data_IF_922722233319
#
_entry.id   IF_922722233319
#
_cell.length_a   1.000
_cell.length_b   1.000
_cell.length_c   1.000
_cell.angle_alpha   90.00
_cell.angle_beta   90.00
_cell.angle_gamma   90.00
#
_symmetry.space_group_name_H-M   'P 1'
#
loop_
_entity.id
_entity.type
_entity.pdbx_description
1 polymer ?
#
# COMPACT_ATOMS: atom_id res chain seq x y z
N UNK A 1 -0.92 0.69 -39.42
CA UNK A 1 -0.77 0.55 -37.87
C UNK A 1 0.60 0.60 -37.50
N UNK A 2 0.89 1.69 -36.16
CA UNK A 2 2.13 1.44 -35.67
C UNK A 2 2.70 0.32 -34.95
N UNK A 3 3.29 -0.38 -35.35
CA UNK A 3 3.80 -1.32 -34.35
C UNK A 3 5.00 -1.78 -32.99
N UNK A 4 4.43 -1.70 -31.59
CA UNK A 4 4.98 -1.67 -30.52
C UNK A 4 5.40 -2.66 -29.58
N UNK A 5 6.94 -3.03 -29.65
CA UNK A 5 7.46 -3.85 -28.56
C UNK A 5 7.35 -3.39 -27.12
N UNK A 6 6.35 -4.24 -26.55
CA UNK A 6 6.79 -4.05 -24.99
C UNK A 6 7.55 -5.03 -24.78
N UNK A 7 8.46 -4.96 -23.68
CA UNK A 7 9.30 -5.37 -22.77
C UNK A 7 9.64 -6.05 -21.63
N UNK A 8 8.75 -7.17 -21.37
CA UNK A 8 8.22 -7.47 -20.07
C UNK A 8 7.45 -7.51 -20.25
N UNK A 9 6.68 -8.48 -19.42
CA UNK A 9 5.44 -8.73 -18.94
C UNK A 9 4.94 -9.16 -17.82
N UNK A 10 4.94 -7.83 -16.71
CA UNK A 10 4.68 -7.53 -15.40
C UNK A 10 3.63 -6.23 -15.95
N UNK A 11 2.79 -6.12 -14.43
CA UNK A 11 2.23 -5.19 -14.53
C UNK A 11 2.11 -4.00 -15.63
N UNK A 12 3.06 -3.54 -14.92
CA UNK A 12 3.75 -2.15 -15.96
C UNK A 12 3.44 -2.67 -17.37
N UNK A 13 3.92 -3.49 -18.11
CA UNK A 13 3.83 -4.16 -19.02
C UNK A 13 2.87 -4.07 -20.12
N UNK A 14 2.02 -5.09 -19.18
CA UNK A 14 0.80 -5.82 -19.42
C UNK A 14 -0.35 -4.45 -19.49
N UNK A 15 -0.14 -3.52 -18.67
CA UNK A 15 -1.15 -2.41 -18.74
C UNK A 15 -0.75 -1.36 -19.36
N UNK A 16 1.08 -1.06 -20.25
CA UNK A 16 0.72 -0.02 -21.32
C UNK A 16 0.35 -1.25 -22.32
N UNK A 17 0.52 -2.17 -22.43
CA UNK A 17 0.03 -3.20 -23.96
C UNK A 17 -1.23 -3.15 -24.18
N UNK A 18 -2.36 -3.44 -22.83
CA UNK A 18 -3.55 -2.96 -23.21
C UNK A 18 -4.08 -1.73 -23.82
N UNK A 19 -3.47 -0.78 -22.85
CA UNK A 19 -3.92 0.92 -23.24
C UNK A 19 -3.50 0.80 -24.78
N UNK A 20 -2.62 0.71 -25.35
CA UNK A 20 -1.50 0.32 -26.78
C UNK A 20 -3.02 0.02 -27.83
N UNK A 21 -2.87 -1.46 -27.04
CA UNK A 21 -3.82 -2.36 -27.92
C UNK A 21 -5.60 -1.54 -27.99
N UNK A 22 -5.86 -1.21 -27.49
CA UNK A 22 -7.30 -0.18 -27.14
C UNK A 22 -7.04 0.83 -28.34
N UNK A 23 -5.87 1.16 -28.54
CA UNK A 23 -5.98 2.68 -29.43
C UNK A 23 -5.41 2.61 -30.62
N UNK A 24 -5.34 0.66 -31.25
CA UNK A 24 -5.30 0.81 -32.77
C UNK A 24 -3.65 0.42 -32.79
N UNK A 25 -3.01 0.13 -32.07
CA UNK A 25 -1.91 -0.13 -32.09
C UNK A 25 -1.32 -1.71 -31.58
N UNK A 26 -0.48 -1.97 -33.31
CA UNK A 26 0.16 -3.64 -33.12
C UNK A 26 0.83 -3.62 -32.18
N UNK A 27 0.57 -4.62 -31.05
CA UNK A 27 1.40 -4.72 -29.48
C UNK A 27 2.09 -6.42 -29.72
N UNK A 28 2.96 -6.33 -29.68
CA UNK A 28 3.63 -7.33 -29.27
C UNK A 28 4.52 -7.54 -27.61
N UNK A 29 4.26 -8.23 -26.79
CA UNK A 29 4.63 -8.15 -25.47
C UNK A 29 5.97 -9.58 -25.48
N UNK A 30 7.14 -8.80 -24.97
CA UNK A 30 7.93 -9.97 -24.90
C UNK A 30 8.23 -10.16 -23.24
N UNK A 31 8.26 -11.47 -23.10
CA UNK A 31 8.20 -12.09 -21.23
C UNK A 31 9.55 -13.18 -21.59
N UNK A 32 10.70 -13.09 -21.05
CA UNK A 32 11.80 -13.62 -20.56
C UNK A 32 11.28 -14.69 -19.72
N UNK A 33 9.98 -14.97 -18.99
CA UNK A 33 10.05 -16.27 -18.38
C UNK A 33 9.02 -16.54 -18.74
N UNK A 34 8.12 -18.04 -18.73
CA UNK A 34 7.27 -18.55 -19.29
C UNK A 34 6.12 -18.14 -18.80
N UNK A 35 5.52 -17.78 -18.08
CA UNK A 35 4.16 -16.63 -17.56
C UNK A 35 4.72 -15.49 -17.32
N UNK A 36 3.35 -14.73 -17.52
CA UNK A 36 3.18 -13.11 -17.58
C UNK A 36 2.66 -12.72 -16.76
N UNK A 37 2.56 -11.87 -15.65
CA UNK A 37 2.23 -11.33 -14.46
C UNK A 37 3.55 -11.00 -12.95
N UNK A 38 4.96 -11.11 -13.89
CA UNK A 38 5.78 -10.72 -13.00
C UNK A 38 5.61 -10.49 -11.40
N UNK A 39 5.67 -10.26 -10.63
CA UNK A 39 5.66 -10.33 -9.29
C UNK A 39 4.79 -10.25 -9.25
N UNK A 40 3.63 -9.78 -9.66
CA UNK A 40 2.24 -10.08 -9.13
C UNK A 40 1.31 -11.60 -9.37
N UNK A 41 2.22 -12.42 -10.26
CA UNK A 41 2.22 -13.71 -10.03
C UNK A 41 1.66 -14.17 -9.21
N UNK A 42 0.72 -14.93 -8.71
CA UNK A 42 0.97 -16.49 -7.45
C UNK A 42 1.81 -17.45 -8.50
N UNK A 43 2.31 -18.07 -7.23
CA UNK A 43 3.18 -19.23 -7.55
C UNK A 43 2.48 -20.49 -6.35
N UNK A 44 2.84 -21.31 -7.19
CA UNK A 44 2.22 -22.71 -6.03
C UNK A 44 3.18 -22.66 -5.06
N UNK A 45 2.94 -23.20 -3.86
CA UNK A 45 4.04 -23.77 -2.65
C UNK A 45 3.73 -25.33 -2.53
N UNK A 46 4.82 -25.63 -3.27
CA UNK A 46 5.28 -26.94 -3.30
C UNK A 46 4.95 -27.63 -2.12
N UNK A 47 3.79 -29.15 -2.06
CA UNK A 47 3.66 -29.86 -0.69
C UNK A 47 2.15 -28.97 -0.03
N UNK A 48 1.99 -27.92 -0.62
CA UNK A 48 0.35 -27.49 0.70
C UNK A 48 -0.65 -27.71 0.05
N UNK A 49 -1.07 -28.79 -0.94
CA UNK A 49 -2.23 -29.72 -1.47
C UNK A 49 -2.39 -30.57 -0.46
N UNK A 50 -3.54 -30.98 -0.24
CA UNK A 50 -3.83 -32.20 0.89
C UNK A 50 -5.21 -32.69 0.64
N UNK A 51 -5.48 -34.16 0.53
CA UNK A 51 -7.07 -34.59 -0.23
C UNK A 51 -7.02 -34.50 -1.97
N UNK A 52 -6.03 -34.51 -2.19
CA UNK A 52 -6.14 -34.39 -3.53
C UNK A 52 -6.36 -32.72 -4.11
N UNK A 53 -6.18 -31.88 -3.91
CA UNK A 53 -5.95 -30.08 -4.32
C UNK A 53 -4.78 -30.04 -4.62
N UNK A 54 -4.46 -29.16 -5.90
CA UNK A 54 -3.44 -28.56 -6.05
C UNK A 54 -2.76 -27.67 -4.97
N UNK A 55 -1.65 -27.67 -5.28
CA UNK A 55 -0.72 -26.86 -4.21
C UNK A 55 -1.77 -25.51 -3.93
N UNK A 56 -1.21 -24.70 -2.47
CA UNK A 56 -1.75 -23.58 -2.62
C UNK A 56 -1.25 -22.43 -3.14
N UNK A 57 -1.87 -21.14 -3.93
CA UNK A 57 -0.98 -19.99 -4.08
C UNK A 57 -0.22 -19.48 -3.40
N UNK A 58 0.65 -19.43 -3.98
CA UNK A 58 1.87 -18.39 -2.90
C UNK A 58 2.16 -16.71 -3.71
N UNK A 59 2.25 -16.16 -2.63
CA UNK A 59 2.59 -14.74 -3.03
C UNK A 59 3.69 -14.32 -3.14
N UNK A 60 4.32 -13.43 -3.68
CA UNK A 60 5.29 -12.47 -3.06
C UNK A 60 5.17 -11.51 -1.64
N UNK A 61 3.59 -11.09 -1.66
CA UNK A 61 3.53 -10.22 -0.65
C UNK A 61 1.91 -10.23 -0.94
N UNK A 62 1.34 -9.75 0.42
CA UNK A 62 -0.41 -9.49 0.54
C UNK A 62 -0.61 -8.35 -0.91
N UNK A 63 -1.60 -8.73 -1.31
CA UNK A 63 -2.34 -7.75 -2.71
C UNK A 63 -3.34 -6.87 -1.84
N UNK A 64 -3.58 -6.07 -1.92
CA UNK A 64 -4.31 -5.10 -1.82
C UNK A 64 -4.20 -3.26 -2.52
N UNK A 65 -5.27 -2.69 -2.76
CA UNK A 65 -5.50 -1.56 -3.37
C UNK A 65 -6.06 -0.55 -2.84
N UNK A 66 -4.61 0.23 -2.08
CA UNK A 66 -5.45 1.51 -1.10
C UNK A 66 -6.64 2.59 -2.36
N UNK A 67 -6.87 2.79 -1.59
CA UNK A 67 -8.32 3.92 -2.24
C UNK A 67 -7.77 5.05 -3.46
N UNK A 68 -6.60 5.33 -3.02
CA UNK A 68 -5.72 6.39 -4.15
C UNK A 68 -5.23 5.69 -5.09
N UNK A 69 -5.18 4.21 -5.17
CA UNK A 69 -4.93 3.36 -6.76
C UNK A 69 -6.14 3.86 -7.52
N UNK A 70 -6.35 4.44 -8.31
CA UNK A 70 -7.53 4.82 -9.91
C UNK A 70 -6.84 3.77 -10.93
N UNK A 71 -5.65 3.83 -11.32
CA UNK A 71 -5.44 3.11 -12.61
C UNK A 71 -5.47 1.79 -12.76
N UNK A 72 -4.92 1.29 -11.69
CA UNK A 72 -5.48 -0.35 -11.43
C UNK A 72 -6.87 -1.11 -11.32
N UNK A 73 -7.68 -0.21 -10.93
CA UNK A 73 -8.73 -0.78 -10.51
C UNK A 73 -10.17 -0.84 -11.65
N UNK A 74 -9.11 0.72 -12.61
CA UNK A 74 -10.13 0.74 -13.94
C UNK A 74 -9.47 -0.21 -14.60
N UNK A 75 -8.16 -0.39 -14.73
CA UNK A 75 -8.16 -1.40 -15.92
C UNK A 75 -8.29 -2.50 -16.01
N UNK A 76 -8.49 -2.91 -14.43
CA UNK A 76 -9.44 -4.49 -13.99
C UNK A 76 -11.00 -4.59 -14.16
N UNK A 77 -11.66 -3.14 -14.21
CA UNK A 77 -12.94 -3.09 -14.57
C UNK A 77 -12.79 -3.17 -15.97
N UNK A 78 -11.89 -3.21 -17.03
CA UNK A 78 -12.27 -3.14 -18.50
C UNK A 78 -11.76 -4.61 -18.98
N UNK A 79 -10.98 -5.19 -17.66
CA UNK A 79 -10.57 -6.56 -17.99
C UNK A 79 -11.77 -7.80 -17.99
N UNK A 80 -12.26 -8.90 -18.95
CA UNK A 80 -13.41 -9.46 -19.12
C UNK A 80 -12.63 -10.90 -18.06
N UNK A 81 -13.94 -11.40 -17.30
CA UNK A 81 -13.46 -12.32 -17.09
C UNK A 81 -14.42 -13.57 -16.23
N UNK A 82 -14.89 -14.59 -16.77
CA UNK A 82 -16.12 -15.15 -17.41
C UNK A 82 -17.20 -14.45 -17.55
N UNK A 83 -18.54 -14.37 -17.00
CA UNK A 83 -19.57 -13.51 -17.05
C UNK A 83 -19.04 -11.88 -16.55
N UNK A 84 -18.14 -11.68 -15.74
CA UNK A 84 -17.88 -10.87 -14.99
C UNK A 84 -16.48 -9.43 -15.63
N UNK A 85 -16.06 -8.53 -14.76
CA UNK A 85 -14.85 -8.27 -14.97
C UNK A 85 -14.08 -8.32 -14.37
N UNK A 86 -12.77 -8.74 -14.09
CA UNK A 86 -11.76 -8.82 -13.17
C UNK A 86 -11.82 -7.94 -11.78
N UNK A 87 -12.32 -6.89 -11.80
CA UNK A 87 -12.77 -5.77 -10.41
C UNK A 87 -13.71 -6.57 -10.31
N UNK A 88 -14.41 -6.83 -10.40
CA UNK A 88 -15.39 -7.55 -9.72
C UNK A 88 -15.31 -8.70 -8.87
N UNK A 89 -13.62 -9.07 -8.95
CA UNK A 89 -13.21 -10.50 -7.62
C UNK A 89 -12.43 -9.57 -6.53
N UNK A 90 -12.15 -8.04 -6.69
CA UNK A 90 -11.89 -6.79 -5.84
C UNK A 90 -12.82 -7.04 -4.20
N UNK A 91 -12.70 -7.29 -3.33
CA UNK A 91 -13.31 -7.20 -1.91
C UNK A 91 -13.07 -6.28 -0.89
N UNK A 92 -13.75 -5.23 -0.35
CA UNK A 92 -13.00 -4.46 0.38
C UNK A 92 -12.70 -4.97 1.96
N UNK A 93 -11.63 -4.66 2.23
CA UNK A 93 -11.18 -4.97 3.58
C UNK A 93 -11.80 -3.79 4.63
N UNK A 94 -12.14 -4.46 5.43
CA UNK A 94 -13.19 -2.91 6.34
C UNK A 94 -12.11 -3.19 7.99
N UNK A 95 -10.81 -3.80 7.95
CA UNK A 95 -10.20 -4.05 9.20
C UNK A 95 -8.62 -4.69 8.89
N UNK A 96 -7.77 -4.63 9.53
CA UNK A 96 -6.27 -5.09 9.50
C UNK A 96 -6.12 -5.38 11.11
N UNK A 97 -5.34 -6.93 11.22
CA UNK A 97 -5.07 -7.88 12.00
C UNK A 97 -3.67 -7.24 11.71
N UNK A 98 -2.92 -6.69 12.58
CA UNK A 98 -1.59 -6.53 13.14
C UNK A 98 -1.30 -7.32 14.32
N UNK A 99 -0.46 -8.61 13.92
CA UNK A 99 -0.02 -9.97 14.68
C UNK A 99 1.29 -9.24 15.18
N UNK A 100 1.31 -9.78 16.55
CA UNK A 100 2.54 -9.58 17.43
C UNK A 100 3.29 -11.20 17.42
N UNK A 101 4.44 -11.24 17.30
CA UNK A 101 4.84 -12.47 17.07
C UNK A 101 5.49 -13.51 18.74
N UNK A 102 5.21 -12.80 19.65
CA UNK A 102 5.24 -12.66 21.35
C UNK A 102 4.08 -13.57 22.07
N UNK A 103 2.80 -13.36 20.77
CA UNK A 103 1.67 -13.56 21.44
C UNK A 103 1.11 -12.53 22.00
N UNK A 104 1.40 -11.09 22.17
CA UNK A 104 0.81 -10.10 23.26
C UNK A 104 -0.31 -9.65 21.66
N UNK A 105 -1.17 -9.04 22.67
CA UNK A 105 -2.49 -8.17 22.41
C UNK A 105 -2.28 -8.52 20.69
N UNK A 106 -3.00 -8.97 19.90
CA UNK A 106 -3.50 -8.45 18.31
C UNK A 106 -4.16 -7.47 18.42
N UNK A 107 -3.55 -6.97 17.09
CA UNK A 107 -4.06 -5.00 16.79
C UNK A 107 -5.11 -5.75 15.79
N UNK A 108 -6.17 -5.08 15.83
CA UNK A 108 -7.16 -4.80 14.77
C UNK A 108 -7.78 -3.55 14.73
N UNK A 109 -7.00 -2.66 13.28
CA UNK A 109 -7.03 -1.88 12.90
C UNK A 109 -7.84 -1.46 12.05
N UNK A 110 -8.87 -0.64 11.89
CA UNK A 110 -10.12 -0.38 11.02
C UNK A 110 -8.88 0.49 9.74
N UNK A 111 -9.41 -0.14 8.14
CA UNK A 111 -8.85 0.72 7.30
C UNK A 111 -9.85 1.88 6.24
N UNK A 112 -10.76 2.16 7.15
CA UNK A 112 -11.79 3.25 6.42
C UNK A 112 -11.21 4.28 6.72
N UNK A 113 -11.72 5.50 5.96
CA UNK A 113 -11.32 6.71 6.56
C UNK A 113 -12.43 6.72 7.05
N UNK A 114 -11.94 7.59 8.42
CA UNK A 114 -13.51 8.06 9.70
C UNK A 114 -14.12 9.29 8.24
N UNK A 115 -15.68 9.41 8.57
CA UNK A 115 -16.60 9.78 7.89
C UNK A 115 -17.15 10.31 8.82
N UNK A 116 -17.15 10.45 10.43
CA UNK A 116 -17.43 11.18 11.26
C UNK A 116 -16.85 11.42 12.02
N UNK A 117 -17.30 13.18 13.05
CA UNK A 117 -16.53 13.21 14.23
C UNK A 117 -16.70 11.41 14.90
N UNK A 118 -17.56 10.84 15.50
CA UNK A 118 -17.36 10.13 16.35
C UNK A 118 -16.46 8.93 15.47
N UNK A 119 -16.42 8.28 14.58
CA UNK A 119 -15.27 7.66 13.85
C UNK A 119 -14.08 8.47 14.01
N UNK A 120 -13.82 9.40 13.65
CA UNK A 120 -12.36 10.46 14.01
C UNK A 120 -11.88 10.33 15.76
N UNK A 121 -12.70 10.66 16.37
CA UNK A 121 -12.68 10.37 17.66
C UNK A 121 -12.31 9.41 18.18
N UNK A 122 -13.32 8.27 17.43
CA UNK A 122 -12.38 6.50 17.76
C UNK A 122 -10.99 6.36 17.13
N UNK A 123 -10.77 6.87 15.85
CA UNK A 123 -9.66 6.40 15.44
C UNK A 123 -8.15 7.04 16.09
N UNK A 124 -8.34 8.27 16.68
CA UNK A 124 -7.42 9.07 17.65
C UNK A 124 -7.81 8.57 18.77
N UNK A 125 -8.73 7.92 19.45
CA UNK A 125 -7.92 7.34 20.50
C UNK A 125 -7.26 5.65 20.33
N UNK A 126 -7.88 4.91 19.34
CA UNK A 126 -7.00 3.80 18.85
C UNK A 126 -5.65 3.98 18.68
N UNK A 127 -4.86 5.07 17.83
CA UNK A 127 -3.88 5.22 17.43
C UNK A 127 -3.22 5.95 18.98
N UNK A 128 -3.77 6.56 19.65
CA UNK A 128 -3.29 6.74 21.24
C UNK A 128 -2.73 5.57 21.53
N UNK A 129 -3.86 4.62 22.18
CA UNK A 129 -3.80 3.32 23.14
C UNK A 129 -2.86 2.77 22.23
N UNK A 130 -2.57 2.26 21.05
CA UNK A 130 -1.40 1.15 20.11
C UNK A 130 -0.07 2.74 20.57
N UNK A 131 0.02 3.83 20.41
CA UNK A 131 1.06 3.97 20.31
C UNK A 131 1.68 4.07 22.37
N UNK A 132 0.59 4.18 22.83
CA UNK A 132 0.62 4.20 24.41
C UNK A 132 1.10 2.41 24.99
N UNK A 133 0.69 1.67 24.26
CA UNK A 133 0.96 0.19 24.24
C UNK A 133 2.25 -0.07 23.86
N UNK A 134 2.91 0.47 22.85
CA UNK A 134 4.04 -0.33 22.35
C UNK A 134 5.22 0.88 22.86
N UNK A 135 4.99 1.79 23.45
CA UNK A 135 6.09 2.83 24.53
C UNK A 135 6.29 3.86 24.35
N UNK A 136 5.43 4.43 23.03
CA UNK A 136 5.77 6.24 22.30
C UNK A 136 5.10 6.65 23.42
N UNK A 137 6.33 7.69 23.73
CA UNK A 137 6.13 8.79 24.80
C UNK A 137 4.87 9.25 24.19
N UNK A 138 3.44 10.07 25.11
CA UNK A 138 2.20 11.04 24.71
C UNK A 138 2.54 12.37 24.13
N UNK A 139 3.55 12.95 24.41
CA UNK A 139 4.16 13.89 24.08
C UNK A 139 4.62 13.87 22.33
N UNK A 140 5.00 12.70 22.05
CA UNK A 140 5.51 12.28 20.39
C UNK A 140 4.48 11.92 19.61
N UNK A 141 3.42 11.58 20.08
CA UNK A 141 1.91 10.99 19.65
C UNK A 141 1.29 12.38 18.94
N UNK A 142 1.26 13.39 20.07
CA UNK A 142 0.74 14.80 19.26
C UNK A 142 1.64 15.31 18.42
N UNK A 143 3.03 15.09 18.72
CA UNK A 143 3.75 15.45 17.54
C UNK A 143 2.91 15.27 16.39
N UNK A 144 2.89 13.91 16.14
CA UNK A 144 3.38 12.80 15.32
C UNK A 144 1.69 13.38 14.29
N UNK A 145 0.82 13.63 15.60
CA UNK A 145 -0.18 14.28 14.82
C UNK A 145 -0.30 15.25 14.43
N UNK A 146 0.41 16.56 14.65
CA UNK A 146 0.61 17.80 14.51
C UNK A 146 1.28 17.58 12.89
N UNK A 147 2.48 16.80 12.77
CA UNK A 147 3.10 16.38 11.18
C UNK A 147 1.95 15.96 10.19
N UNK A 148 0.94 14.90 10.79
CA UNK A 148 0.18 14.63 9.87
C UNK A 148 -0.85 15.74 9.29
N UNK A 149 -0.90 16.65 10.39
CA UNK A 149 -2.01 18.16 10.22
C UNK A 149 -1.63 19.06 8.78
N UNK A 150 0.04 18.53 9.33
CA UNK A 150 0.84 19.94 8.53
C UNK A 150 0.95 19.32 6.95
N UNK A 151 0.75 17.81 6.74
CA UNK A 151 0.22 17.77 5.39
C UNK A 151 -0.99 17.48 4.82
N UNK A 152 -2.19 17.57 5.38
CA UNK A 152 -3.28 17.64 5.20
C UNK A 152 -3.21 18.97 4.88
N UNK A 153 -3.40 20.03 5.58
CA UNK A 153 -3.79 21.26 5.29
C UNK A 153 -2.25 21.83 3.92
N UNK A 154 -1.35 20.91 3.20
CA UNK A 154 -0.76 21.62 2.65
C UNK A 154 -1.06 21.90 1.44
N UNK A 155 -1.02 23.28 0.71
CA UNK A 155 -1.41 22.98 -0.56
C UNK A 155 -0.19 22.65 -1.39
N UNK A 156 -0.59 22.10 -2.65
CA UNK A 156 0.20 21.66 -4.22
C UNK A 156 1.53 22.07 -3.95
N UNK A 157 2.17 23.72 -3.96
CA UNK A 157 3.23 23.81 -3.76
C UNK A 157 4.10 23.77 -2.43
N UNK A 158 3.24 22.93 -1.71
CA UNK A 158 4.43 22.51 -0.40
C UNK A 158 4.86 21.38 -0.68
N UNK A 159 3.21 20.45 -1.29
CA UNK A 159 3.61 18.93 -1.27
C UNK A 159 4.44 18.97 -1.99
N UNK A 160 4.41 19.73 -3.35
CA UNK A 160 5.55 19.14 -4.27
C UNK A 160 7.18 19.60 -4.39
N UNK A 161 6.59 20.72 -3.97
CA UNK A 161 8.15 21.22 -3.65
C UNK A 161 8.68 20.97 -2.64
N UNK A 162 8.17 21.53 -1.10
CA UNK A 162 9.36 21.11 -0.10
C UNK A 162 9.00 19.78 0.51
N UNK A 163 7.94 18.96 0.72
CA UNK A 163 7.23 17.73 1.15
C UNK A 163 8.16 16.86 0.05
N UNK A 164 8.04 16.85 -1.23
CA UNK A 164 8.96 16.17 -2.07
C UNK A 164 10.02 15.65 -1.63
N UNK A 165 10.79 16.71 -1.79
CA UNK A 165 12.20 16.83 -1.32
C UNK A 165 12.77 16.44 0.58
N UNK A 166 11.70 16.35 1.36
CA UNK A 166 12.41 15.88 2.39
C UNK A 166 12.11 14.40 2.55
N UNK A 167 12.77 13.50 3.36
CA UNK A 167 12.25 12.08 3.55
C UNK A 167 11.25 12.11 4.44
N UNK A 168 10.49 11.23 4.70
CA UNK A 168 9.70 10.82 5.74
C UNK A 168 10.18 10.85 6.64
N UNK A 169 11.48 10.07 7.02
CA UNK A 169 11.87 10.20 8.30
C UNK A 169 12.37 11.70 8.93
N UNK A 170 13.09 12.12 8.31
CA UNK A 170 13.30 13.89 8.47
C UNK A 170 12.09 14.71 8.89
N UNK A 171 11.13 14.19 8.25
CA UNK A 171 9.76 15.71 8.48
C UNK A 171 9.23 14.56 9.94
N UNK A 172 9.40 13.96 9.78
CA UNK A 172 9.02 13.13 11.78
C UNK A 172 10.03 13.93 12.45
N UNK A 173 10.61 13.83 12.36
CA UNK A 173 11.78 14.05 13.43
C UNK A 173 12.50 13.60 13.81
N UNK A 174 12.40 12.02 13.28
CA UNK A 174 12.68 10.82 13.85
C UNK A 174 13.72 10.46 14.70
N UNK A 175 14.74 11.51 14.02
CA UNK A 175 16.44 10.66 15.08
C UNK A 175 16.57 11.40 16.26
N UNK A 176 15.47 12.76 16.44
CA UNK A 176 15.44 13.39 17.77
C UNK A 176 14.00 12.91 18.51
N UNK A 177 13.46 11.18 18.48
CA UNK A 177 12.44 10.66 19.17
C UNK A 177 12.68 9.38 19.43
N UNK A 178 12.03 8.74 20.14
CA UNK A 178 12.37 7.34 21.25
C UNK A 178 12.28 6.51 20.26
N UNK A 179 12.73 5.53 20.49
CA UNK A 179 12.89 4.49 19.63
C UNK A 179 11.59 3.87 19.27
N UNK A 180 10.69 3.25 20.34
CA UNK A 180 8.61 3.08 20.23
C UNK A 180 8.63 4.18 18.83
N UNK A 181 9.23 5.76 19.03
CA UNK A 181 8.44 6.71 17.83
C UNK A 181 9.21 5.89 16.25
N UNK A 182 10.39 5.91 16.59
CA UNK A 182 11.11 5.52 15.59
C UNK A 182 11.01 4.06 14.70
N UNK A 183 10.78 3.14 15.41
CA UNK A 183 10.00 1.41 15.15
C UNK A 183 8.35 1.76 14.67
N UNK A 184 8.07 2.21 15.10
CA UNK A 184 6.53 2.01 15.42
C UNK A 184 6.19 3.09 14.17
N UNK A 185 5.64 4.55 14.49
CA UNK A 185 5.61 5.44 13.58
C UNK A 185 6.37 5.86 12.81
N UNK A 186 7.46 6.20 12.24
CA UNK A 186 8.28 6.75 11.57
C UNK A 186 8.57 5.09 10.65
N UNK A 187 9.39 4.31 10.70
CA UNK A 187 9.54 2.97 10.14
C UNK A 187 8.91 2.58 9.91
N UNK A 188 7.19 1.65 10.88
CA UNK A 188 6.82 0.99 10.80
C UNK A 188 5.97 1.02 9.85
N UNK A 189 5.04 2.16 10.28
CA UNK A 189 4.23 2.62 9.40
C UNK A 189 4.23 2.44 7.93
N UNK A 190 5.50 3.23 7.36
CA UNK A 190 6.06 2.94 5.67
C UNK A 190 6.43 1.49 5.43
N UNK A 191 6.46 0.79 6.05
CA UNK A 191 7.08 -0.30 6.08
C UNK A 191 5.76 -1.30 6.19
N UNK A 192 5.28 -1.61 6.90
CA UNK A 192 3.80 -2.16 7.09
C UNK A 192 2.87 -2.03 5.63
N UNK A 193 3.03 -0.83 5.51
CA UNK A 193 1.69 -0.56 4.99
C UNK A 193 2.39 -0.28 3.21
N UNK A 194 3.40 -0.14 3.03
CA UNK A 194 3.92 0.25 1.28
C UNK A 194 5.25 -0.72 1.41
N UNK A 195 5.91 -1.31 2.41
CA UNK A 195 7.28 -1.62 2.07
C UNK A 195 8.40 -0.80 1.43
N UNK A 196 8.30 0.39 2.01
CA UNK A 196 9.04 1.68 1.87
C UNK A 196 10.02 1.99 3.23
N UNK A 197 11.33 2.57 2.48
CA UNK A 197 11.90 2.81 3.73
C UNK A 197 11.65 4.84 4.07
N UNK A 198 11.83 4.59 5.57
CA UNK A 198 11.40 6.06 5.76
C UNK A 198 11.90 6.75 5.59
N UNK A 199 13.92 6.44 5.62
CA UNK A 199 14.65 7.54 5.22
C UNK A 199 14.60 7.48 3.83
N UNK A 200 13.98 6.73 2.79
CA UNK A 200 14.36 7.11 1.66
C UNK A 200 13.13 7.71 0.69
N UNK A 201 11.91 7.20 1.45
CA UNK A 201 10.16 8.13 0.91
C UNK A 201 10.07 9.37 1.12
N UNK A 202 9.52 9.84 0.32
CA UNK A 202 9.34 11.61 0.73
C UNK A 202 8.55 11.95 1.33
N UNK A 203 8.22 12.80 2.42
CA UNK A 203 7.16 12.77 3.03
C UNK A 203 5.48 12.91 2.08
N UNK A 204 5.75 14.07 1.41
CA UNK A 204 4.37 13.89 0.80
C UNK A 204 3.69 12.55 -0.03
N UNK A 205 4.53 11.51 -0.37
CA UNK A 205 4.36 10.23 -0.47
C UNK A 205 3.72 9.39 0.52
N UNK A 206 4.77 9.96 2.06
CA UNK A 206 4.23 9.14 3.21
C UNK A 206 3.02 9.63 3.65
N UNK A 207 2.78 10.61 3.66
CA UNK A 207 1.39 11.80 3.56
C UNK A 207 0.37 10.89 3.01
N UNK A 208 0.39 10.75 1.58
CA UNK A 208 -0.53 10.16 0.33
C UNK A 208 -1.22 8.57 1.01
N UNK A 209 -0.27 7.78 2.30
CA UNK A 209 -0.48 6.60 2.20
C UNK A 209 -1.17 6.54 3.70
N UNK A 210 -1.32 7.93 4.33
CA UNK A 210 -2.29 7.97 5.44
C UNK A 210 -3.40 8.67 5.67
N UNK A 211 -3.36 9.23 4.80
CA UNK A 211 -4.20 10.35 4.55
C UNK A 211 -5.14 9.76 3.12
#
# INVERSE_FOLDING_TARGET
MTSVAVLGGGVGGLTAAHELALRDFDVTVYESRREFGGKARSMPDPGSGTGGRQDLPAEHGFRFFPGFYRHVPDTMSRIPHGQNKVAHHLVSANSMLLAQGDGRNEIITPLRAPTSLDDLSTTVRFIWKIGTDVGVPPHELVAFAERLLTLLCSCDERRFGQWENLSWWEFMDADHRSTAFQKFLADGMTRTLVAAKAREMSARTGGLILC
#
